data_IF_797345447506
#
_entry.id   IF_797345447506
#
_cell.length_a   1.000
_cell.length_b   1.000
_cell.length_c   1.000
_cell.angle_alpha   90.00
_cell.angle_beta   90.00
_cell.angle_gamma   90.00
#
_symmetry.space_group_name_H-M   'P 1'
#
loop_
_entity.id
_entity.type
_entity.pdbx_description
1 polymer ?
#
# COMPACT_ATOMS: atom_id res chain seq x y z
N UNK A 1 -15.31 35.15 -0.48
CA UNK A 1 -15.68 33.81 0.14
C UNK A 1 -15.95 32.89 -1.21
N UNK A 2 -14.84 31.75 -1.45
CA UNK A 2 -14.70 30.67 -1.94
C UNK A 2 -16.49 29.89 -1.72
N UNK A 3 -17.06 29.58 -2.70
CA UNK A 3 -18.17 29.00 -2.67
C UNK A 3 -17.95 28.00 -3.96
N UNK A 4 -18.47 26.52 -2.69
CA UNK A 4 -17.91 25.31 -3.92
C UNK A 4 -19.62 24.94 -3.73
N UNK A 5 -19.99 24.16 -5.03
CA UNK A 5 -21.08 23.68 -5.33
C UNK A 5 -20.48 22.17 -5.56
N UNK A 6 -21.81 20.96 -5.53
CA UNK A 6 -21.32 19.81 -5.38
C UNK A 6 -22.11 19.61 -6.73
N UNK A 7 -21.29 18.25 -7.19
CA UNK A 7 -21.92 17.83 -8.69
C UNK A 7 -21.36 16.51 -8.36
N UNK A 8 -22.26 15.33 -9.26
CA UNK A 8 -22.11 13.89 -8.99
C UNK A 8 -20.98 13.39 -9.18
N UNK A 9 -19.87 14.36 -9.34
CA UNK A 9 -18.47 13.40 -9.86
C UNK A 9 -17.28 14.45 -9.01
N UNK A 10 -17.76 15.62 -8.64
CA UNK A 10 -16.83 16.25 -7.55
C UNK A 10 -16.99 17.50 -7.05
N UNK A 11 -16.10 18.09 -6.70
CA UNK A 11 -16.16 19.49 -6.10
C UNK A 11 -15.74 20.72 -7.00
N UNK A 12 -16.43 21.72 -7.63
CA UNK A 12 -15.96 23.00 -8.16
C UNK A 12 -16.01 24.11 -7.49
N UNK A 13 -14.78 24.14 -7.76
CA UNK A 13 -13.77 25.87 -6.66
C UNK A 13 -14.30 27.22 -8.30
N UNK A 14 -14.92 27.76 -7.76
CA UNK A 14 -15.22 29.39 -8.28
C UNK A 14 -14.56 30.07 -7.53
N UNK A 15 -13.63 30.80 -8.42
CA UNK A 15 -12.47 31.65 -8.06
C UNK A 15 -12.98 33.28 -8.25
N UNK A 16 -12.86 34.13 -7.43
CA UNK A 16 -13.78 35.56 -7.50
C UNK A 16 -13.55 36.40 -8.42
N UNK A 17 -12.34 36.13 -9.33
CA UNK A 17 -12.04 36.50 -10.88
C UNK A 17 -13.42 36.05 -11.59
N UNK A 18 -14.04 35.02 -11.56
CA UNK A 18 -14.83 34.69 -12.02
C UNK A 18 -16.44 35.44 -12.23
N UNK A 19 -16.49 35.94 -10.76
CA UNK A 19 -17.71 36.78 -10.33
C UNK A 19 -17.49 38.02 -10.73
N UNK A 20 -16.39 38.67 -10.88
CA UNK A 20 -16.33 39.90 -11.26
C UNK A 20 -16.41 40.55 -13.07
N UNK A 21 -16.57 39.26 -13.48
CA UNK A 21 -16.60 39.35 -15.39
C UNK A 21 -19.06 39.88 -15.22
N UNK A 22 -19.37 38.38 -14.04
CA UNK A 22 -20.77 38.95 -14.62
C UNK A 22 -21.83 40.11 -14.00
N UNK A 23 -20.73 40.94 -13.36
CA UNK A 23 -21.06 42.20 -12.00
C UNK A 23 -20.51 43.99 -13.35
N UNK A 24 -19.88 43.63 -14.17
CA UNK A 24 -19.67 44.13 -15.40
C UNK A 24 -20.52 44.70 -16.27
N UNK A 25 -21.57 44.72 -16.69
CA UNK A 25 -21.60 45.95 -17.97
C UNK A 25 -22.51 44.82 -19.05
N UNK A 26 -23.47 44.80 -19.58
CA UNK A 26 -24.07 44.84 -21.22
C UNK A 26 -23.33 45.79 -21.39
N UNK A 27 -23.49 44.92 -23.15
CA UNK A 27 -23.11 45.84 -24.44
C UNK A 27 -21.36 45.79 -24.56
N UNK A 28 -20.81 44.76 -25.36
CA UNK A 28 -20.40 45.33 -26.87
C UNK A 28 -20.27 43.96 -26.90
N UNK A 29 -20.57 43.21 -28.48
CA UNK A 29 -19.88 41.95 -28.76
C UNK A 29 -18.17 42.13 -29.33
N UNK A 30 -17.48 41.29 -28.83
CA UNK A 30 -16.45 41.16 -30.04
C UNK A 30 -15.21 40.05 -28.79
N UNK A 31 -14.40 39.18 -29.49
CA UNK A 31 -13.53 38.15 -28.93
C UNK A 31 -13.86 37.00 -28.10
N UNK A 32 -13.51 35.98 -28.75
CA UNK A 32 -13.59 34.39 -28.69
C UNK A 32 -13.33 33.51 -27.24
N UNK A 33 -14.72 33.10 -27.16
CA UNK A 33 -14.31 31.95 -26.08
C UNK A 33 -13.17 31.04 -25.89
N UNK A 34 -11.81 32.05 -25.00
CA UNK A 34 -10.76 31.85 -24.64
C UNK A 34 -11.53 30.91 -23.46
N UNK A 35 -11.88 29.23 -23.69
CA UNK A 35 -11.72 28.26 -22.79
C UNK A 35 -10.80 28.41 -21.86
N UNK A 36 -11.14 29.10 -20.85
CA UNK A 36 -9.38 29.47 -19.56
C UNK A 36 -9.86 27.63 -18.80
N UNK A 37 -8.87 27.44 -18.87
CA UNK A 37 -8.29 25.74 -18.80
C UNK A 37 -8.71 25.88 -17.34
N UNK A 38 -9.99 25.08 -16.74
CA UNK A 38 -10.81 24.96 -15.82
C UNK A 38 -9.56 23.73 -15.24
N UNK A 39 -8.85 24.70 -14.28
CA UNK A 39 -8.34 23.25 -13.36
C UNK A 39 -8.71 22.11 -12.24
N UNK A 40 -9.65 21.29 -13.43
CA UNK A 40 -10.48 20.30 -12.42
C UNK A 40 -9.22 19.41 -11.22
N UNK A 41 -9.24 19.67 -10.18
CA UNK A 41 -8.56 19.69 -9.06
C UNK A 41 -9.54 18.01 -8.64
N UNK A 42 -8.74 16.47 -8.92
CA UNK A 42 -9.27 15.47 -8.99
C UNK A 42 -8.63 15.68 -7.51
N UNK A 43 -9.66 15.51 -6.29
CA UNK A 43 -9.36 15.11 -5.06
C UNK A 43 -9.44 13.49 -5.18
N UNK A 44 -7.95 12.68 -4.94
CA UNK A 44 -8.11 11.47 -4.60
C UNK A 44 -8.51 10.81 -3.56
N UNK A 45 -9.44 9.86 -3.25
CA UNK A 45 -9.57 9.11 -1.75
C UNK A 45 -8.24 9.31 -1.11
N UNK A 46 -8.02 9.19 0.19
CA UNK A 46 -7.00 9.71 1.46
C UNK A 46 -5.82 7.77 1.17
N UNK A 47 -6.80 6.86 0.85
CA UNK A 47 -6.01 5.60 0.90
C UNK A 47 -5.32 5.28 -0.18
N UNK A 48 -5.74 5.87 -1.80
CA UNK A 48 -5.10 5.75 -2.95
C UNK A 48 -3.50 6.88 -2.52
N UNK A 49 -3.86 8.02 -1.65
CA UNK A 49 -2.85 8.69 -1.37
C UNK A 49 -1.77 8.29 -0.97
N UNK A 50 -2.52 7.30 0.30
CA UNK A 50 -1.27 6.68 1.12
C UNK A 50 -0.45 5.66 0.05
N UNK A 51 -0.95 4.39 -0.72
CA UNK A 51 -0.29 3.72 -1.82
C UNK A 51 0.36 4.54 -2.24
N UNK A 52 0.18 5.59 -2.61
CA UNK A 52 1.05 6.49 -3.86
C UNK A 52 2.46 7.00 -3.21
N UNK A 53 2.09 7.51 -1.70
CA UNK A 53 3.28 8.05 -1.04
C UNK A 53 4.32 6.64 0.38
N UNK A 54 3.51 5.56 -0.19
CA UNK A 54 4.08 3.95 0.62
C UNK A 54 4.65 3.28 -0.79
N UNK A 55 4.40 3.48 -1.65
CA UNK A 55 5.04 2.13 -2.41
C UNK A 55 5.52 2.97 -3.74
N UNK A 56 7.29 2.97 -3.57
CA UNK A 56 7.95 3.80 -5.22
C UNK A 56 7.78 3.09 -6.28
N UNK A 57 7.02 1.86 -6.66
CA UNK A 57 7.29 1.25 -7.83
C UNK A 57 5.69 1.44 -8.64
N UNK A 58 5.53 1.81 -9.49
CA UNK A 58 4.41 2.65 -10.56
C UNK A 58 3.55 1.16 -10.63
N UNK A 59 3.91 0.10 -10.83
CA UNK A 59 3.12 -1.28 -11.48
C UNK A 59 2.74 -2.00 -10.00
N UNK A 60 2.96 -1.57 -8.81
CA UNK A 60 2.77 -2.21 -7.54
C UNK A 60 1.62 -1.40 -7.22
N UNK A 61 1.73 0.52 -7.23
CA UNK A 61 1.30 1.60 -7.02
C UNK A 61 0.03 0.74 -7.58
N UNK A 62 -0.45 0.80 -8.70
CA UNK A 62 -1.47 0.59 -10.38
C UNK A 62 -2.18 -0.36 -9.21
N UNK A 63 -1.76 -1.64 -9.17
CA UNK A 63 -2.01 -3.05 -8.80
C UNK A 63 -2.61 -3.19 -7.20
N UNK A 64 -1.62 -2.75 -6.07
CA UNK A 64 -2.70 -1.81 -4.83
C UNK A 64 -3.36 -0.94 -5.34
N UNK A 65 -3.57 -0.47 -5.93
CA UNK A 65 -4.95 1.02 -6.27
C UNK A 65 -6.26 -0.42 -6.85
N UNK A 66 -6.39 -1.02 -7.97
CA UNK A 66 -6.56 -1.56 -8.55
C UNK A 66 -7.65 -2.17 -7.69
N UNK A 67 -6.85 -3.11 -6.44
CA UNK A 67 -6.97 -4.07 -5.24
C UNK A 67 -7.74 -3.59 -4.53
N UNK A 68 -7.25 -1.70 -3.90
CA UNK A 68 -8.60 -1.64 -3.36
C UNK A 68 -9.82 -0.74 -4.14
N UNK A 69 -9.60 -0.48 -5.28
CA UNK A 69 -10.86 -0.35 -5.62
C UNK A 69 -11.92 -1.52 -5.79
N UNK A 70 -11.27 -2.51 -5.92
CA UNK A 70 -12.23 -4.44 -6.12
C UNK A 70 -12.66 -4.39 -4.39
N UNK A 71 -11.63 -4.58 -3.53
CA UNK A 71 -12.24 -4.64 -2.58
C UNK A 71 -13.86 -3.43 -1.63
N UNK A 72 -13.42 -1.97 -2.17
CA UNK A 72 -14.35 -1.59 -2.08
C UNK A 72 -15.71 -1.94 -2.55
N UNK A 73 -15.70 -2.90 -3.74
CA UNK A 73 -16.98 -3.17 -4.28
C UNK A 73 -17.64 -4.52 -3.69
N UNK A 74 -16.86 -5.34 -2.77
CA UNK A 74 -17.34 -6.70 -1.98
C UNK A 74 -18.01 -6.06 -1.26
N UNK A 75 -18.96 -5.63 -1.04
CA UNK A 75 -20.08 -5.02 -0.30
C UNK A 75 -20.53 -6.25 1.00
N UNK A 76 -18.96 -5.90 1.24
CA UNK A 76 -18.44 -6.61 2.75
C UNK A 76 -17.93 -5.54 3.84
N UNK A 77 -18.55 -5.66 4.83
CA UNK A 77 -17.85 -4.88 6.26
C UNK A 77 -16.57 -5.81 7.08
N UNK A 78 -16.70 -7.11 6.24
CA UNK A 78 -15.79 -8.02 7.19
C UNK A 78 -14.74 -8.38 6.00
N UNK A 79 -13.45 -8.83 5.79
CA UNK A 79 -12.46 -9.03 5.23
C UNK A 79 -11.52 -9.82 5.91
N UNK A 80 -11.03 -11.24 5.13
CA UNK A 80 -10.68 -12.59 5.57
C UNK A 80 -9.50 -12.39 4.85
N UNK A 81 -8.08 -12.30 5.27
CA UNK A 81 -6.50 -11.97 4.47
C UNK A 81 -6.00 -13.16 4.65
N UNK A 82 -5.41 -14.01 3.93
CA UNK A 82 -4.55 -14.95 4.20
C UNK A 82 -2.98 -14.11 3.58
N UNK A 83 -2.00 -13.67 5.00
CA UNK A 83 -0.69 -13.34 4.35
C UNK A 83 0.33 -14.50 4.55
N UNK A 84 1.37 -14.54 3.16
CA UNK A 84 2.91 -15.21 3.85
C UNK A 84 3.86 -14.65 3.02
N UNK A 85 4.88 -14.97 4.07
CA UNK A 85 6.43 -13.89 3.25
C UNK A 85 7.45 -15.60 3.00
N UNK A 86 7.85 -15.27 2.22
CA UNK A 86 8.91 -16.53 1.54
C UNK A 86 10.45 -16.05 1.38
N UNK A 87 11.48 -16.70 2.05
CA UNK A 87 12.24 -16.24 3.00
C UNK A 87 13.61 -17.53 2.13
N UNK A 88 14.14 -17.54 0.31
CA UNK A 88 14.73 -18.62 -0.21
C UNK A 88 16.03 -17.76 0.04
N UNK A 89 17.33 -18.47 0.63
CA UNK A 89 18.61 -17.80 0.74
C UNK A 89 19.24 -17.90 -1.08
N UNK A 90 18.71 -19.45 -2.02
CA UNK A 90 19.31 -19.36 -3.07
C UNK A 90 18.37 -18.42 -4.44
N UNK A 91 17.69 -17.48 -3.88
CA UNK A 91 16.92 -16.71 -4.54
C UNK A 91 17.45 -15.36 -4.14
N UNK A 92 18.39 -15.26 -5.61
CA UNK A 92 19.38 -14.22 -5.37
C UNK A 92 19.48 -13.32 -6.73
N UNK A 93 19.36 -12.25 -7.08
CA UNK A 93 20.10 -11.42 -8.13
C UNK A 93 21.11 -11.18 -8.80
N UNK A 94 21.34 -10.51 -9.40
CA UNK A 94 22.79 -10.61 -10.72
C UNK A 94 23.72 -9.92 -9.54
N UNK A 95 23.18 -9.27 -8.54
CA UNK A 95 24.55 -8.29 -8.00
C UNK A 95 24.81 -9.13 -6.32
N UNK A 96 24.10 -10.72 -6.35
CA UNK A 96 24.43 -11.61 -5.20
C UNK A 96 23.36 -11.01 -3.57
N UNK A 97 22.15 -10.39 -4.22
CA UNK A 97 21.41 -9.62 -2.95
C UNK A 97 19.97 -10.55 -2.76
N UNK A 98 19.95 -11.27 -1.73
CA UNK A 98 18.86 -12.34 -1.50
C UNK A 98 17.42 -11.31 -1.49
N UNK A 99 16.81 -11.73 -2.77
CA UNK A 99 15.21 -11.87 -2.86
C UNK A 99 14.27 -12.32 -2.03
N UNK A 100 13.61 -11.92 -1.34
CA UNK A 100 12.39 -12.46 -0.63
C UNK A 100 11.20 -12.25 -0.99
N UNK A 101 10.26 -13.09 -0.84
CA UNK A 101 8.52 -12.95 -1.27
C UNK A 101 7.70 -12.51 -0.62
N UNK A 102 6.78 -11.48 -0.73
CA UNK A 102 5.42 -11.49 -0.01
C UNK A 102 3.96 -11.69 -0.32
N UNK A 103 3.52 -12.45 0.12
CA UNK A 103 1.87 -12.45 -0.56
C UNK A 103 1.15 -12.16 0.07
N UNK A 104 -0.09 -12.14 -0.49
CA UNK A 104 -1.76 -11.99 0.13
C UNK A 104 -2.69 -12.43 -0.91
N UNK A 105 -3.62 -13.05 -0.18
CA UNK A 105 -5.11 -13.40 -1.02
C UNK A 105 -6.37 -13.02 0.37
N UNK A 106 -7.28 -12.03 -0.34
CA UNK A 106 -8.80 -12.27 0.33
C UNK A 106 -9.69 -13.71 0.07
N UNK A 107 -9.69 -14.63 1.18
CA UNK A 107 -10.60 -15.47 0.94
C UNK A 107 -11.89 -15.47 0.57
N UNK A 108 -12.01 -16.57 -0.64
CA UNK A 108 -13.32 -16.47 -1.23
C UNK A 108 -13.22 -15.30 -2.65
N UNK A 109 -12.34 -14.95 -2.85
CA UNK A 109 -11.82 -13.74 -4.20
C UNK A 109 -10.59 -14.07 -5.00
N UNK A 110 -10.47 -13.60 -5.57
CA UNK A 110 -9.70 -13.49 -6.86
C UNK A 110 -8.76 -12.36 -6.71
N UNK A 111 -8.96 -11.86 -5.26
CA UNK A 111 -7.96 -10.16 -4.94
C UNK A 111 -6.90 -10.93 -4.05
N UNK A 112 -5.58 -10.73 -4.68
CA UNK A 112 -4.57 -11.63 -4.34
C UNK A 112 -3.63 -10.53 -4.73
N UNK A 113 -2.21 -10.65 -4.26
CA UNK A 113 -0.75 -9.93 -4.68
C UNK A 113 0.28 -10.24 -4.32
N UNK A 114 1.24 -10.10 -5.19
CA UNK A 114 2.56 -10.40 -4.25
C UNK A 114 3.51 -9.25 -5.01
N UNK A 115 4.70 -9.30 -4.15
CA UNK A 115 5.72 -8.74 -4.55
C UNK A 115 7.17 -9.16 -3.72
N UNK A 116 8.05 -8.59 -4.38
CA UNK A 116 10.00 -9.09 -3.59
C UNK A 116 10.19 -7.72 -2.90
N UNK A 117 11.00 -8.30 -2.02
CA UNK A 117 11.55 -7.70 -1.11
C UNK A 117 13.11 -7.68 -0.79
N UNK A 118 14.37 -6.83 -0.91
CA UNK A 118 15.27 -7.02 -0.71
C UNK A 118 16.11 -6.01 0.25
N UNK A 119 17.58 -6.45 0.36
CA UNK A 119 18.44 -6.63 1.68
C UNK A 119 17.92 -6.93 2.74
N UNK A 120 18.72 -7.45 3.73
CA UNK A 120 19.01 -8.32 5.28
C UNK A 120 17.84 -8.81 4.97
N UNK A 121 18.05 -10.25 4.73
CA UNK A 121 17.36 -11.36 4.44
C UNK A 121 16.59 -11.63 5.99
N UNK A 122 15.44 -11.96 5.60
CA UNK A 122 14.35 -12.19 7.21
C UNK A 122 13.22 -12.55 6.93
N UNK A 123 12.87 -13.85 7.51
CA UNK A 123 11.11 -14.05 6.73
C UNK A 123 10.18 -13.56 7.81
N UNK A 124 10.47 -12.65 8.54
CA UNK A 124 9.62 -11.86 9.68
C UNK A 124 9.60 -10.45 8.69
N UNK A 125 11.10 -9.73 7.88
CA UNK A 125 10.37 -8.81 6.82
C UNK A 125 9.43 -9.22 5.88
N UNK A 126 9.98 -10.56 4.93
CA UNK A 126 8.84 -10.50 3.97
C UNK A 126 7.02 -10.57 4.68
N UNK A 127 6.85 -11.46 5.49
CA UNK A 127 5.96 -11.52 6.59
C UNK A 127 4.98 -9.92 6.73
N UNK A 128 6.09 -9.49 7.31
CA UNK A 128 5.57 -8.18 7.94
C UNK A 128 5.05 -7.23 6.78
N UNK A 129 5.66 -7.26 5.36
CA UNK A 129 5.65 -6.95 4.38
C UNK A 129 3.84 -7.52 3.31
N UNK A 130 3.84 -8.54 3.78
CA UNK A 130 2.78 -9.04 3.10
C UNK A 130 1.07 -8.47 3.76
N UNK A 131 1.33 -8.59 5.65
CA UNK A 131 0.84 -7.59 6.03
C UNK A 131 0.66 -6.42 5.57
N UNK A 132 1.87 -5.58 5.68
CA UNK A 132 1.79 -4.25 5.43
C UNK A 132 0.84 -4.05 3.77
N UNK A 133 1.21 -4.65 3.26
CA UNK A 133 0.55 -4.39 1.55
C UNK A 133 -0.91 -5.20 1.23
N UNK A 134 -1.29 -5.57 2.58
CA UNK A 134 -2.29 -6.08 2.62
C UNK A 134 -3.53 -4.91 3.47
N UNK A 135 -3.00 -4.38 3.92
CA UNK A 135 -3.35 -2.79 4.85
C UNK A 135 -3.46 -1.74 3.97
N UNK A 136 -2.49 -1.25 3.35
CA UNK A 136 -2.59 -0.55 2.35
C UNK A 136 -3.47 -1.06 1.35
N UNK A 137 -4.86 -1.76 0.95
CA UNK A 137 -5.72 -2.07 0.19
C UNK A 137 -7.02 -2.33 0.88
N UNK A 138 -7.12 -2.08 2.05
CA UNK A 138 -8.10 -2.23 2.83
C UNK A 138 -9.21 -0.86 2.88
N UNK A 139 -10.32 -1.11 2.40
CA UNK A 139 -11.22 0.33 3.11
C UNK A 139 -11.34 0.79 4.40
N UNK A 140 -11.41 1.75 4.87
CA UNK A 140 -11.64 2.96 5.59
C UNK A 140 -13.11 1.68 6.85
N UNK A 141 -12.93 1.34 7.92
CA UNK A 141 -14.12 1.54 8.38
C UNK A 141 -14.53 -0.33 8.06
N UNK A 142 -13.78 -1.04 7.33
CA UNK A 142 -13.62 -2.14 7.36
C UNK A 142 -12.97 -3.11 8.74
N UNK A 143 -13.66 -4.48 8.54
CA UNK A 143 -13.31 -5.14 10.01
C UNK A 143 -12.41 -5.87 9.48
N UNK A 144 -11.09 -5.65 9.54
CA UNK A 144 -9.89 -6.90 9.05
C UNK A 144 -9.69 -7.97 9.84
N UNK A 145 -9.76 -9.62 9.50
CA UNK A 145 -8.94 -10.65 9.78
C UNK A 145 -7.78 -11.18 8.85
N UNK A 146 -6.45 -10.83 9.77
CA UNK A 146 -5.67 -11.46 9.27
C UNK A 146 -4.96 -12.75 9.48
N UNK A 147 -4.64 -13.87 8.63
CA UNK A 147 -4.57 -14.95 8.99
C UNK A 147 -3.02 -15.11 8.23
N UNK A 148 -2.00 -15.80 9.45
CA UNK A 148 -0.53 -15.75 8.97
C UNK A 148 -0.09 -16.83 10.24
N UNK A 149 1.31 -17.24 9.36
CA UNK A 149 1.80 -18.62 10.13
C UNK A 149 2.37 -17.30 11.04
N UNK A 150 3.17 -16.87 11.01
CA UNK A 150 3.85 -16.16 11.19
C UNK A 150 3.96 -15.16 12.94
N UNK A 151 4.74 -16.41 13.51
CA UNK A 151 4.25 -16.17 15.18
C UNK A 151 4.96 -14.42 15.32
N UNK A 152 6.19 -14.61 14.89
CA UNK A 152 7.12 -13.47 14.78
C UNK A 152 6.48 -12.09 14.70
N UNK A 153 5.66 -12.03 13.35
CA UNK A 153 5.40 -10.82 13.17
C UNK A 153 4.02 -10.87 13.67
N UNK A 154 3.25 -11.52 14.26
CA UNK A 154 2.25 -11.56 15.22
C UNK A 154 2.61 -10.77 16.37
N UNK A 155 3.81 -11.07 17.39
CA UNK A 155 4.45 -10.19 18.42
C UNK A 155 4.69 -8.97 17.84
N UNK A 156 5.39 -8.73 16.59
CA UNK A 156 5.70 -7.39 16.30
C UNK A 156 4.62 -6.48 16.43
N UNK A 157 3.26 -6.89 15.36
CA UNK A 157 2.34 -6.09 15.54
C UNK A 157 1.39 -5.73 16.64
N UNK A 158 1.47 -6.79 17.37
CA UNK A 158 0.95 -6.60 19.16
C UNK A 158 1.46 -5.55 19.87
N UNK A 159 2.60 -5.58 19.94
CA UNK A 159 3.28 -4.67 20.43
C UNK A 159 3.64 -3.31 20.08
N UNK A 160 3.13 -3.08 18.60
CA UNK A 160 2.48 -1.69 18.24
C UNK A 160 1.35 -0.90 18.33
N UNK A 161 0.53 -1.76 19.11
CA UNK A 161 -0.59 -1.27 20.33
C UNK A 161 -1.37 -0.07 19.26
N UNK A 162 -1.76 0.41 18.21
CA UNK A 162 -2.84 1.35 17.89
C UNK A 162 -3.25 0.95 16.24
N UNK A 163 -3.51 0.13 16.12
CA UNK A 163 -4.18 -0.50 14.87
C UNK A 163 -5.76 -1.72 15.51
N UNK A 164 -7.03 -1.74 14.93
CA UNK A 164 -7.81 -2.07 14.73
C UNK A 164 -7.94 -3.45 14.15
N UNK A 165 -7.54 -4.45 14.44
CA UNK A 165 -6.69 -5.82 13.60
C UNK A 165 -6.66 -6.79 14.51
N UNK A 166 -7.73 -7.98 13.84
CA UNK A 166 -7.59 -9.10 14.48
C UNK A 166 -6.58 -10.31 13.71
N UNK A 167 -5.80 -10.86 14.23
CA UNK A 167 -4.69 -11.65 14.34
C UNK A 167 -5.00 -13.01 14.30
N UNK A 168 -5.13 -13.79 13.58
CA UNK A 168 -5.09 -15.26 13.59
C UNK A 168 -4.00 -16.20 13.05
N UNK A 169 -3.65 -17.00 14.43
CA UNK A 169 -2.38 -17.25 13.87
C UNK A 169 -3.16 -19.19 13.49
N UNK A 170 -2.26 -19.18 11.80
CA UNK A 170 -2.58 -20.22 11.65
C UNK A 170 -1.63 -21.48 11.42
N UNK A 171 -1.94 -22.52 11.04
CA UNK A 171 -0.66 -23.46 11.45
C UNK A 171 -0.04 -23.51 9.38
N UNK A 172 0.84 -23.49 9.30
CA UNK A 172 1.16 -23.53 8.76
C UNK A 172 1.40 -24.96 7.56
N UNK A 173 1.52 -25.04 6.04
CA UNK A 173 1.42 -26.67 5.49
C UNK A 173 0.68 -27.37 6.35
N UNK A 174 -0.30 -26.78 6.65
CA UNK A 174 -1.71 -27.97 7.53
C UNK A 174 -3.04 -28.27 6.39
N UNK A 175 -2.56 -27.91 5.17
CA UNK A 175 -3.69 -28.21 4.40
C UNK A 175 -4.79 -27.06 4.12
N UNK A 176 -4.40 -25.73 4.68
CA UNK A 176 -5.56 -24.89 4.65
C UNK A 176 -5.21 -24.24 3.78
N UNK A 177 -6.42 -24.51 2.77
CA UNK A 177 -6.02 -24.10 1.05
C UNK A 177 -5.90 -22.24 0.93
N UNK A 178 -6.30 -21.62 1.77
CA UNK A 178 -5.94 -20.13 1.97
C UNK A 178 -4.64 -19.82 1.99
N UNK A 179 -4.02 -19.96 3.26
CA UNK A 179 -2.81 -20.31 3.77
C UNK A 179 -1.88 -20.81 2.50
N UNK A 180 -2.07 -21.79 2.06
CA UNK A 180 -1.40 -22.59 0.77
C UNK A 180 -0.94 -21.94 -0.20
N UNK A 181 -2.36 -21.03 -0.51
CA UNK A 181 -2.40 -20.21 -1.78
C UNK A 181 -1.25 -18.40 -1.01
N UNK A 182 -1.27 -18.31 -0.10
CA UNK A 182 -0.94 -17.16 0.07
C UNK A 182 0.98 -17.29 0.20
N UNK A 183 1.51 -18.68 0.71
CA UNK A 183 2.45 -19.29 0.97
C UNK A 183 3.26 -19.25 -0.71
N UNK A 184 2.52 -20.09 -1.88
CA UNK A 184 2.50 -19.96 -3.58
C UNK A 184 2.81 -18.25 -3.98
N UNK A 185 1.57 -17.36 -3.31
CA UNK A 185 2.25 -16.24 -4.12
C UNK A 185 3.36 -15.50 -2.94
N UNK A 186 3.78 -15.81 -1.90
CA UNK A 186 5.03 -15.26 -1.87
C UNK A 186 6.27 -15.92 -2.72
N UNK A 187 6.23 -17.00 -2.55
CA UNK A 187 7.05 -17.56 -3.37
C UNK A 187 7.02 -16.99 -4.98
N UNK A 188 5.88 -16.93 -5.41
CA UNK A 188 5.82 -16.32 -6.62
C UNK A 188 6.52 -14.28 -6.68
N UNK A 189 6.34 -14.07 -5.36
CA UNK A 189 6.60 -12.38 -5.35
C UNK A 189 8.05 -12.77 -5.65
N UNK A 190 8.99 -13.56 -4.91
CA UNK A 190 10.45 -13.52 -5.03
C UNK A 190 10.94 -13.79 -6.58
N UNK A 191 9.93 -14.75 -7.24
CA UNK A 191 10.31 -15.13 -8.25
C UNK A 191 10.16 -13.65 -9.61
N UNK A 192 9.18 -13.29 -9.55
CA UNK A 192 8.70 -12.39 -10.30
C UNK A 192 9.64 -11.06 -10.20
N UNK A 193 10.29 -11.01 -8.43
CA UNK A 193 11.08 -9.92 -8.16
C UNK A 193 12.79 -9.96 -8.83
N UNK A 194 13.14 -10.94 -9.11
CA UNK A 194 14.36 -11.48 -9.65
C UNK A 194 14.04 -11.54 -11.34
N UNK A 195 13.17 -11.39 -11.85
CA UNK A 195 12.88 -11.21 -13.24
C UNK A 195 12.61 -9.61 -13.40
N UNK A 196 11.56 -9.09 -12.61
CA UNK A 196 11.66 -7.36 -12.46
C UNK A 196 11.89 -7.08 -11.40
N UNK A 197 12.97 -5.70 -11.22
CA UNK A 197 12.97 -5.04 -10.41
C UNK A 197 11.91 -4.21 -9.80
N UNK A 198 10.71 -3.56 -10.93
CA UNK A 198 10.04 -2.90 -10.41
C UNK A 198 9.01 -3.93 -9.33
N UNK A 199 9.15 -4.97 -9.55
CA UNK A 199 8.10 -5.81 -8.58
C UNK A 199 9.19 -5.93 -6.89
N UNK A 200 9.74 -5.15 -6.70
CA UNK A 200 10.81 -5.08 -5.51
C UNK A 200 10.31 -3.51 -4.65
N UNK A 201 9.46 -4.05 -3.55
CA UNK A 201 9.55 -2.44 -2.91
C UNK A 201 10.45 -2.55 -1.89
N UNK A 202 10.66 -1.03 -2.21
CA UNK A 202 11.68 -0.10 -1.58
C UNK A 202 10.95 0.19 -0.04
N UNK A 203 11.89 -0.36 0.85
CA UNK A 203 11.35 -0.26 2.52
C UNK A 203 11.84 1.24 3.30
N UNK A 204 13.07 1.70 2.47
CA UNK A 204 13.61 2.66 2.72
C UNK A 204 12.83 4.08 2.17
N UNK A 205 12.10 4.06 1.09
CA UNK A 205 11.27 4.81 0.24
C UNK A 205 9.72 4.75 1.35
N UNK A 206 9.29 3.33 1.87
CA UNK A 206 8.56 3.37 2.85
C UNK A 206 8.51 4.22 4.22
N UNK A 207 9.97 4.13 5.08
CA UNK A 207 10.36 4.43 6.09
C UNK A 207 10.48 5.86 6.14
N UNK A 208 10.79 6.82 4.93
CA UNK A 208 11.31 7.86 5.13
C UNK A 208 10.00 8.91 4.86
N UNK A 209 9.24 8.42 3.85
CA UNK A 209 7.84 8.65 3.88
C UNK A 209 6.47 8.56 5.12
N UNK A 210 7.08 8.09 6.36
CA UNK A 210 6.05 7.88 7.21
C UNK A 210 6.57 9.04 8.56
N UNK A 211 6.06 9.85 9.31
CA UNK A 211 5.79 10.84 10.13
C UNK A 211 7.31 10.13 11.47
N UNK A 212 8.28 9.64 11.28
CA UNK A 212 9.22 9.23 11.86
C UNK A 212 10.40 10.50 12.19
N UNK A 213 10.32 10.66 12.74
CA UNK A 213 11.18 11.59 13.31
C UNK A 213 12.80 11.95 13.48
N UNK A 214 13.15 10.64 12.85
CA UNK A 214 14.64 10.02 12.71
C UNK A 214 14.74 8.64 12.49
N UNK A 215 16.00 8.05 11.28
CA UNK A 215 15.83 6.97 10.98
C UNK A 215 17.21 6.70 11.17
N UNK A 216 17.95 6.29 11.77
CA UNK A 216 19.20 5.71 11.40
C UNK A 216 19.06 4.69 10.79
N UNK A 217 20.31 4.99 9.59
CA UNK A 217 21.23 4.43 8.57
C UNK A 217 22.43 4.01 8.43
N UNK A 218 22.69 2.81 8.42
CA UNK A 218 24.46 2.57 8.14
C UNK A 218 24.52 2.36 6.59
N UNK A 219 25.46 2.66 5.94
CA UNK A 219 26.11 3.08 4.68
C UNK A 219 24.96 3.11 3.64
N UNK A 220 23.64 4.18 4.28
CA UNK A 220 22.34 4.46 3.22
C UNK A 220 21.40 3.62 3.39
N UNK A 221 21.61 2.34 4.00
CA UNK A 221 20.50 1.45 4.81
C UNK A 221 19.38 1.67 6.02
N UNK A 222 18.42 1.43 6.02
CA UNK A 222 17.57 1.70 7.56
C UNK A 222 18.22 0.36 8.09
N UNK A 223 18.61 0.93 9.67
CA UNK A 223 18.78 -0.27 10.33
C UNK A 223 17.15 -0.27 11.13
N UNK A 224 16.66 -1.75 11.06
CA UNK A 224 15.82 -2.15 11.50
C UNK A 224 15.30 -2.20 12.94
N UNK A 225 14.97 -1.96 13.99
CA UNK A 225 14.61 -1.74 15.08
C UNK A 225 15.10 -2.98 15.89
N UNK A 226 15.82 -2.99 16.53
CA UNK A 226 16.35 -3.84 18.25
C UNK A 226 17.34 -3.10 18.70
N UNK A 227 18.14 -1.43 18.80
CA UNK A 227 18.89 -0.96 19.39
C UNK A 227 18.92 -1.23 20.30
N UNK A 228 18.16 -1.51 21.86
CA UNK A 228 18.00 -1.44 23.16
C UNK A 228 18.17 -2.79 23.52
N UNK A 229 19.22 -3.30 22.91
CA UNK A 229 19.64 -4.68 23.55
C UNK A 229 21.57 -4.71 23.23
N UNK A 230 22.00 -3.44 22.62
CA UNK A 230 23.10 -3.70 22.49
C UNK A 230 24.12 -3.12 23.43
N UNK A 231 23.14 -1.83 24.42
CA UNK A 231 23.98 -1.13 25.06
C UNK A 231 23.70 -2.41 26.89
N UNK A 232 24.94 -2.70 27.00
CA UNK A 232 24.22 -3.71 28.44
C UNK A 232 25.93 -3.75 28.73
#
# INVERSE_FOLDING_TARGET
MVKLSSTENGFRIIIPTDLIQYKKGQSRNYLSEQEHPVLEIKINKLEIEIIRNRISSIILQDELIQHYNNMTKLHTNELHIYTDGSLNLNSVDGYNQIIMGAGWIVKNTEIDFTCGITYFPSSTRSELLAILTALLTVPINNNMHIYTDSQSAIDNLVYIKKINLILHKVKGHSGCIWNDKADKLAKKGSELALENKDRIVDLEFILNNSNFEFIPKWSGVCIDRQIRKFCA
#
